data_IF_703809212757
#
_entry.id   IF_703809212757
#
_cell.length_a   1.000
_cell.length_b   1.000
_cell.length_c   1.000
_cell.angle_alpha   90.00
_cell.angle_beta   90.00
_cell.angle_gamma   90.00
#
_symmetry.space_group_name_H-M   'P 1'
#
loop_
_entity.id
_entity.type
_entity.pdbx_description
1 polymer ?
#
# COMPACT_ATOMS: atom_id res chain seq x y z
N UNK A 1 -45.77 -4.69 32.29
CA UNK A 1 -44.37 -4.45 31.60
C UNK A 1 -44.16 -3.88 30.59
N UNK A 2 -43.49 -3.28 30.23
CA UNK A 2 -43.51 -2.59 29.10
C UNK A 2 -43.10 -3.58 27.39
N UNK A 3 -44.00 -3.40 26.35
CA UNK A 3 -44.28 -4.16 25.32
C UNK A 3 -42.96 -4.30 24.55
N UNK A 4 -41.54 -3.39 24.62
CA UNK A 4 -40.27 -3.45 23.93
C UNK A 4 -39.69 -4.88 25.14
N UNK A 5 -39.99 -4.98 26.42
CA UNK A 5 -38.87 -5.74 27.21
C UNK A 5 -39.51 -7.05 27.09
N UNK A 6 -40.96 -6.98 26.78
CA UNK A 6 -41.44 -8.88 26.03
C UNK A 6 -40.81 -9.02 24.76
N UNK A 7 -40.57 -8.20 23.84
CA UNK A 7 -39.74 -8.14 22.18
C UNK A 7 -38.50 -8.39 22.37
N UNK A 8 -37.81 -8.15 23.77
CA UNK A 8 -36.44 -8.36 23.74
C UNK A 8 -36.24 -9.72 24.71
N UNK A 9 -37.25 -10.30 25.73
CA UNK A 9 -37.24 -11.65 25.72
C UNK A 9 -37.48 -12.45 25.16
N UNK A 10 -38.22 -12.67 24.18
CA UNK A 10 -38.70 -13.14 23.17
C UNK A 10 -37.59 -13.33 22.19
N UNK A 11 -36.86 -12.37 21.76
CA UNK A 11 -36.21 -12.61 20.29
C UNK A 11 -34.70 -12.80 21.28
N UNK A 12 -34.58 -13.13 22.44
CA UNK A 12 -33.31 -13.20 23.65
C UNK A 12 -33.35 -15.25 23.46
N UNK A 13 -34.70 -15.25 23.70
CA UNK A 13 -35.44 -17.21 24.08
C UNK A 13 -35.32 -18.06 22.66
N UNK A 14 -35.92 -17.11 21.65
CA UNK A 14 -35.40 -17.57 20.19
C UNK A 14 -33.90 -17.75 19.96
N UNK A 15 -33.36 -16.76 20.19
CA UNK A 15 -31.74 -16.84 19.73
C UNK A 15 -30.75 -18.18 20.78
N UNK A 16 -31.50 -18.44 21.65
CA UNK A 16 -31.03 -19.10 22.63
C UNK A 16 -31.42 -20.41 21.80
N UNK A 17 -32.53 -20.81 21.50
CA UNK A 17 -33.11 -21.72 21.04
C UNK A 17 -32.41 -22.31 19.84
N UNK A 18 -32.49 -21.34 19.32
CA UNK A 18 -31.81 -21.77 17.96
C UNK A 18 -29.92 -21.99 18.01
N UNK A 19 -29.20 -21.42 18.71
CA UNK A 19 -28.10 -21.85 19.25
C UNK A 19 -27.83 -23.04 19.33
N UNK A 20 -28.43 -23.66 20.51
CA UNK A 20 -28.66 -24.40 21.33
C UNK A 20 -29.42 -25.70 20.20
N UNK A 21 -30.26 -25.40 19.66
CA UNK A 21 -30.22 -26.57 18.31
C UNK A 21 -29.19 -26.96 17.12
N UNK A 22 -28.85 -26.10 16.96
CA UNK A 22 -27.41 -25.77 16.08
C UNK A 22 -26.28 -26.06 16.56
N UNK A 23 -25.97 -26.49 18.12
CA UNK A 23 -25.14 -26.90 18.88
C UNK A 23 -23.86 -26.28 18.98
N UNK A 24 -23.93 -24.97 18.60
CA UNK A 24 -22.54 -23.92 18.72
C UNK A 24 -22.00 -24.00 20.02
N UNK A 25 -20.33 -24.02 19.37
CA UNK A 25 -19.49 -24.00 20.57
C UNK A 25 -20.32 -23.02 21.40
N UNK A 26 -19.61 -22.92 22.79
CA UNK A 26 -19.99 -22.15 23.79
C UNK A 26 -19.43 -20.39 23.49
N UNK A 27 -18.14 -20.58 23.14
CA UNK A 27 -17.49 -18.88 22.62
C UNK A 27 -18.06 -18.60 21.90
N UNK A 28 -18.90 -19.51 20.37
CA UNK A 28 -19.59 -18.84 19.27
C UNK A 28 -21.17 -18.44 20.10
N UNK A 29 -21.66 -19.31 21.03
CA UNK A 29 -22.90 -18.26 21.78
C UNK A 29 -22.46 -17.16 22.51
N UNK A 30 -21.16 -16.88 23.64
CA UNK A 30 -20.81 -15.98 24.50
C UNK A 30 -20.90 -14.46 23.27
N UNK A 31 -19.80 -14.55 21.84
CA UNK A 31 -20.26 -13.53 21.14
C UNK A 31 -21.32 -13.22 20.37
N UNK A 32 -22.57 -14.20 20.05
CA UNK A 32 -23.17 -14.04 19.37
C UNK A 32 -24.40 -13.52 20.54
N UNK A 33 -24.85 -13.45 21.49
CA UNK A 33 -25.16 -12.92 23.18
C UNK A 33 -24.85 -11.41 23.09
N UNK A 34 -23.20 -11.09 23.34
CA UNK A 34 -22.79 -10.02 23.64
C UNK A 34 -23.28 -9.39 22.36
N UNK A 35 -23.33 -9.76 21.00
CA UNK A 35 -23.79 -8.83 19.40
C UNK A 35 -25.23 -8.32 19.78
N UNK A 36 -26.15 -9.34 20.02
CA UNK A 36 -27.81 -9.56 20.07
C UNK A 36 -28.06 -8.50 21.30
N UNK A 37 -27.36 -8.77 22.61
CA UNK A 37 -27.34 -7.38 23.54
C UNK A 37 -26.94 -5.95 22.95
N UNK A 38 -26.00 -6.07 22.11
CA UNK A 38 -25.37 -4.60 22.11
C UNK A 38 -26.11 -3.98 20.82
N UNK A 39 -26.81 -4.87 20.07
CA UNK A 39 -27.45 -4.46 18.43
C UNK A 39 -28.63 -3.99 19.32
N UNK A 40 -29.25 -4.50 20.40
CA UNK A 40 -30.71 -4.38 21.33
C UNK A 40 -30.57 -2.94 22.10
N UNK A 41 -29.22 -2.84 22.76
CA UNK A 41 -28.85 -1.67 23.40
C UNK A 41 -28.64 -0.36 22.38
N UNK A 42 -28.03 -0.53 21.34
CA UNK A 42 -27.64 0.55 20.51
C UNK A 42 -29.47 1.17 19.03
N UNK A 43 -29.82 -0.09 19.00
CA UNK A 43 -30.90 0.80 18.16
C UNK A 43 -32.79 0.31 18.96
N UNK A 44 -32.11 -0.11 20.67
CA UNK A 44 -33.83 -0.22 20.88
C UNK A 44 -34.33 -0.91 20.46
N UNK A 45 -34.02 -1.91 19.88
CA UNK A 45 -34.82 -3.34 19.10
C UNK A 45 -35.42 -2.50 17.71
N UNK A 46 -35.17 -1.18 17.30
CA UNK A 46 -35.85 -0.25 16.35
C UNK A 46 -34.86 -0.94 15.07
N UNK A 47 -35.70 -1.28 14.17
CA UNK A 47 -34.91 -1.95 12.72
C UNK A 47 -34.80 -0.32 12.13
N UNK A 48 -33.97 0.00 11.72
CA UNK A 48 -34.02 1.54 11.02
C UNK A 48 -34.14 1.44 9.12
N UNK A 49 -33.77 -0.03 8.85
CA UNK A 49 -33.99 -0.16 7.53
C UNK A 49 -35.85 -0.24 7.14
N UNK A 50 -36.44 -1.18 8.41
CA UNK A 50 -37.72 -0.83 8.07
C UNK A 50 -38.46 0.29 8.45
N UNK A 51 -38.13 0.53 9.23
CA UNK A 51 -38.09 2.49 9.07
C UNK A 51 -38.23 3.28 8.04
N UNK A 52 -36.73 3.01 7.53
CA UNK A 52 -36.57 3.83 6.26
C UNK A 52 -37.84 3.12 5.02
N UNK A 53 -38.04 1.91 4.91
CA UNK A 53 -38.48 1.66 4.08
C UNK A 53 -40.04 2.04 4.15
N UNK A 54 -40.88 2.15 4.96
CA UNK A 54 -42.13 2.36 5.44
C UNK A 54 -41.96 4.55 4.90
N UNK A 55 -40.97 4.64 5.05
CA UNK A 55 -41.32 5.97 4.48
C UNK A 55 -41.09 6.33 3.15
N UNK A 56 -41.95 7.56 1.94
CA UNK A 56 -41.74 8.03 0.94
C UNK A 56 -40.27 8.18 0.36
N UNK A 57 -39.98 7.62 -0.85
CA UNK A 57 -38.53 7.95 -1.00
C UNK A 57 -37.92 9.06 -1.41
N UNK A 58 -38.11 10.36 -1.05
CA UNK A 58 -37.89 11.65 -0.87
C UNK A 58 -37.51 11.75 0.31
N UNK A 59 -38.44 11.70 1.94
CA UNK A 59 -37.93 11.51 2.77
C UNK A 59 -36.79 10.85 3.20
N UNK A 60 -36.79 9.29 3.48
CA UNK A 60 -36.21 8.69 2.80
C UNK A 60 -34.70 8.96 2.48
N UNK A 61 -34.58 9.40 1.37
CA UNK A 61 -33.09 10.44 0.64
C UNK A 61 -32.84 11.41 1.65
N UNK A 62 -33.83 12.65 1.98
CA UNK A 62 -33.20 13.43 2.96
C UNK A 62 -32.52 12.88 4.14
N UNK A 63 -33.20 12.11 4.92
CA UNK A 63 -32.74 11.09 6.06
C UNK A 63 -31.61 10.45 5.94
N UNK A 64 -31.24 9.66 4.98
CA UNK A 64 -30.07 9.45 4.69
C UNK A 64 -28.72 10.17 4.32
N UNK A 65 -28.97 11.06 3.66
CA UNK A 65 -28.30 12.62 3.12
C UNK A 65 -27.59 12.72 4.46
N UNK A 66 -28.38 13.05 5.53
CA UNK A 66 -28.58 14.14 7.00
C UNK A 66 -27.78 13.14 7.56
N UNK A 67 -27.85 11.72 7.31
CA UNK A 67 -27.09 11.05 8.61
C UNK A 67 -25.10 10.67 8.18
N UNK A 68 -24.80 10.67 6.89
CA UNK A 68 -24.13 9.84 6.02
C UNK A 68 -23.24 11.11 5.47
N UNK A 69 -23.91 12.75 4.35
CA UNK A 69 -23.02 13.00 4.08
C UNK A 69 -21.83 13.20 4.29
N UNK A 70 -21.86 13.76 5.43
CA UNK A 70 -20.54 14.47 6.02
C UNK A 70 -18.96 13.51 6.59
N UNK A 71 -19.53 12.17 6.54
CA UNK A 71 -18.78 11.10 6.28
C UNK A 71 -18.35 10.78 4.70
N UNK A 72 -18.79 10.57 4.47
CA UNK A 72 -18.60 10.58 3.20
C UNK A 72 -17.67 11.64 2.43
N UNK A 73 -18.18 12.91 2.72
CA UNK A 73 -17.50 14.15 2.21
C UNK A 73 -15.92 13.74 2.71
N UNK A 74 -15.97 13.05 3.52
CA UNK A 74 -14.49 13.40 4.50
C UNK A 74 -13.33 12.05 3.79
N UNK A 75 -14.05 11.56 2.95
CA UNK A 75 -12.94 10.65 1.92
C UNK A 75 -12.87 11.59 1.04
N UNK A 76 -11.32 11.98 0.62
CA UNK A 76 -10.81 12.58 -0.05
C UNK A 76 -11.31 12.83 -1.99
N UNK A 77 -11.68 11.63 -1.72
CA UNK A 77 -11.95 10.81 -3.05
C UNK A 77 -13.35 11.37 -3.71
N UNK A 78 -14.57 11.29 -2.69
CA UNK A 78 -15.75 11.61 -2.45
C UNK A 78 -16.16 13.33 -2.39
N UNK A 79 -14.80 13.58 -2.06
CA UNK A 79 -15.20 15.22 -1.87
C UNK A 79 -15.08 16.25 -3.08
N UNK A 80 -14.26 15.31 -4.07
CA UNK A 80 -14.69 16.05 -5.58
C UNK A 80 -15.74 15.49 -6.27
N UNK A 81 -16.40 14.76 -6.34
CA UNK A 81 -17.80 14.55 -6.53
C UNK A 81 -18.74 15.73 -6.72
N UNK A 82 -19.99 15.44 -7.72
CA UNK A 82 -21.14 16.72 -7.57
C UNK A 82 -21.77 16.23 -6.37
N UNK A 83 -22.71 16.55 -6.31
CA UNK A 83 -24.29 16.40 -5.28
C UNK A 83 -24.83 15.32 -5.45
N UNK A 84 -25.16 15.24 -6.90
CA UNK A 84 -25.77 14.14 -7.12
C UNK A 84 -25.23 12.41 -7.16
N UNK A 85 -23.71 12.86 -6.83
CA UNK A 85 -22.99 11.68 -6.97
C UNK A 85 -22.92 11.25 -5.36
N UNK A 86 -23.08 11.67 -4.54
CA UNK A 86 -22.90 12.25 -3.29
C UNK A 86 -23.67 11.78 -2.37
N UNK A 87 -25.24 12.24 -3.12
CA UNK A 87 -26.60 11.62 -2.96
C UNK A 87 -27.11 10.23 -2.92
N UNK A 88 -26.06 9.70 -4.53
CA UNK A 88 -26.35 8.38 -5.00
C UNK A 88 -25.46 7.70 -4.18
N UNK A 89 -24.85 7.82 -3.41
CA UNK A 89 -23.74 7.50 -2.06
C UNK A 89 -24.57 6.86 -0.99
N UNK A 90 -24.90 7.74 -0.60
CA UNK A 90 -25.75 8.28 0.73
C UNK A 90 -27.15 7.23 0.79
N UNK A 91 -27.67 7.33 -0.38
CA UNK A 91 -28.92 6.55 -0.59
C UNK A 91 -28.18 4.89 -0.48
N UNK A 92 -27.11 4.94 -0.67
CA UNK A 92 -26.79 3.51 -0.85
C UNK A 92 -25.95 2.50 0.59
N UNK A 93 -25.74 3.96 1.25
CA UNK A 93 -24.82 3.33 2.60
C UNK A 93 -25.76 2.38 3.46
N UNK A 94 -25.60 1.35 4.40
CA UNK A 94 -26.24 0.81 4.85
C UNK A 94 -25.68 0.90 6.31
N UNK A 95 -26.70 1.06 7.66
CA UNK A 95 -26.01 0.65 8.76
C UNK A 95 -24.92 -0.57 9.22
N UNK A 96 -24.16 -0.97 10.32
CA UNK A 96 -23.25 -2.04 10.18
C UNK A 96 -22.80 -1.38 12.01
N UNK A 97 -23.07 -3.10 12.70
CA UNK A 97 -22.58 -2.64 13.96
C UNK A 97 -21.59 -4.33 13.94
N UNK A 98 -20.39 -3.80 14.57
CA UNK A 98 -19.38 -4.72 15.23
C UNK A 98 -19.50 -4.41 16.83
N UNK A 99 -18.98 -5.50 17.34
CA UNK A 99 -18.47 -6.03 18.89
C UNK A 99 -17.39 -5.81 18.77
N UNK A 100 -16.60 -5.64 20.10
CA UNK A 100 -15.44 -5.78 20.02
C UNK A 100 -14.31 -7.03 20.18
N UNK A 101 -13.38 -6.84 19.52
CA UNK A 101 -12.38 -8.28 19.21
C UNK A 101 -13.02 -8.72 17.67
N UNK A 102 -14.03 -8.34 16.96
CA UNK A 102 -14.27 -8.69 16.22
C UNK A 102 -13.49 -8.03 14.46
N UNK A 103 -13.09 -9.35 13.99
CA UNK A 103 -11.68 -8.96 12.89
C UNK A 103 -13.06 -8.44 11.93
N UNK A 104 -12.91 -7.05 11.20
CA UNK A 104 -14.05 -6.89 9.78
C UNK A 104 -13.37 -7.33 8.86
N UNK A 105 -12.04 -6.93 8.52
CA UNK A 105 -11.43 -7.67 7.42
C UNK A 105 -9.56 -8.46 8.03
N UNK A 106 -9.37 -9.22 7.43
CA UNK A 106 -8.00 -9.61 7.41
C UNK A 106 -7.01 -9.34 6.42
N UNK A 107 -5.87 -8.58 6.70
CA UNK A 107 -5.07 -8.61 5.49
C UNK A 107 -4.57 -9.63 4.51
N UNK A 108 -5.14 -9.58 3.52
CA UNK A 108 -5.15 -10.34 2.50
C UNK A 108 -6.41 -11.10 1.76
N UNK A 109 -7.30 -10.80 2.86
CA UNK A 109 -9.02 -11.05 2.58
C UNK A 109 -9.39 -10.36 1.51
N UNK A 110 -10.80 -10.40 0.74
CA UNK A 110 -11.14 -9.80 -0.31
C UNK A 110 -11.95 -8.40 0.59
N UNK A 111 -11.91 -7.25 -0.13
CA UNK A 111 -12.71 -6.25 0.79
C UNK A 111 -13.91 -6.18 -0.04
N UNK A 112 -14.98 -6.35 0.55
CA UNK A 112 -16.46 -6.41 0.16
C UNK A 112 -17.20 -5.40 0.49
N UNK A 113 -16.57 -4.14 1.39
CA UNK A 113 -17.17 -3.12 1.93
C UNK A 113 -16.45 -2.08 2.14
N UNK A 114 -16.84 -0.94 1.71
CA UNK A 114 -16.12 0.28 2.53
C UNK A 114 -17.01 0.39 3.95
N UNK A 115 -16.01 0.66 4.66
CA UNK A 115 -16.53 1.43 6.04
C UNK A 115 -16.59 3.01 6.50
N UNK A 116 -16.90 3.38 6.68
CA UNK A 116 -17.13 5.21 7.47
C UNK A 116 -17.38 4.81 9.21
N UNK A 117 -16.38 5.16 9.63
CA UNK A 117 -16.57 4.78 11.36
C UNK A 117 -17.37 6.25 11.93
N UNK A 118 -18.57 6.06 12.62
CA UNK A 118 -19.73 7.08 13.04
C UNK A 118 -18.88 6.72 15.00
N UNK A 119 -19.29 5.78 15.44
CA UNK A 119 -18.38 5.61 16.42
C UNK A 119 -17.87 4.49 17.13
N UNK A 120 -17.25 4.28 17.99
CA UNK A 120 -16.16 3.21 18.34
C UNK A 120 -14.65 3.85 17.88
N UNK A 121 -13.84 2.39 17.89
CA UNK A 121 -12.52 2.62 17.69
C UNK A 121 -11.82 1.06 16.64
N UNK A 122 -11.39 1.36 15.52
CA UNK A 122 -10.90 0.28 15.11
C UNK A 122 -9.28 0.58 14.96
N UNK A 123 -8.76 -0.82 15.09
CA UNK A 123 -7.14 -0.87 15.07
C UNK A 123 -7.46 -1.29 13.50
N UNK A 124 -6.34 -1.12 12.86
CA UNK A 124 -5.84 -1.08 11.49
C UNK A 124 -4.61 -1.36 11.39
N UNK A 125 -4.25 -2.86 11.12
CA UNK A 125 -2.81 -3.28 11.21
C UNK A 125 -2.45 -3.93 9.97
N UNK A 126 -1.14 -3.87 9.29
CA UNK A 126 -0.39 -4.53 8.74
C UNK A 126 1.07 -5.29 8.45
N UNK A 127 1.53 -6.31 8.66
CA UNK A 127 2.88 -6.43 8.42
C UNK A 127 3.16 -6.40 7.28
N UNK A 128 2.96 -6.02 6.23
CA UNK A 128 3.35 -5.99 4.99
C UNK A 128 3.76 -7.26 4.15
N UNK A 129 2.73 -8.27 4.16
CA UNK A 129 2.77 -9.80 3.77
C UNK A 129 4.09 -10.56 4.55
N UNK A 130 3.38 -10.59 5.73
CA UNK A 130 4.40 -11.12 6.87
C UNK A 130 6.21 -10.82 6.85
N UNK A 131 6.49 -10.06 6.45
CA UNK A 131 8.00 -9.42 6.61
C UNK A 131 8.35 -9.51 7.56
N UNK A 132 9.21 -9.95 8.06
CA UNK A 132 9.91 -10.12 9.43
C UNK A 132 10.41 -8.91 10.36
N UNK A 133 9.94 -8.48 11.38
CA UNK A 133 10.31 -7.17 11.69
C UNK A 133 9.48 -6.00 11.35
N UNK A 134 8.24 -6.16 10.47
CA UNK A 134 7.75 -5.31 10.31
C UNK A 134 6.40 -5.08 10.67
N UNK A 135 5.83 -4.53 11.58
CA UNK A 135 4.42 -4.26 11.65
C UNK A 135 3.90 -2.46 12.29
N UNK A 136 3.28 -2.25 11.06
CA UNK A 136 2.56 -0.94 11.25
C UNK A 136 1.23 -1.26 11.88
N UNK A 137 0.34 -0.18 13.19
CA UNK A 137 -0.98 -0.46 13.15
C UNK A 137 -1.25 0.93 13.26
N UNK A 138 -2.65 1.36 13.20
CA UNK A 138 -2.81 2.74 13.69
C UNK A 138 -4.43 2.48 14.43
N UNK A 139 -5.03 3.57 14.88
CA UNK A 139 -5.93 3.09 15.60
C UNK A 139 -7.25 4.42 14.69
N UNK A 140 -7.94 3.96 13.77
CA UNK A 140 -9.57 4.68 13.35
C UNK A 140 -10.15 5.38 14.55
N UNK A 141 -10.48 6.48 14.16
CA UNK A 141 -11.43 6.68 15.02
C UNK A 141 -12.52 7.27 14.38
N UNK A 142 -13.99 8.06 14.92
CA UNK A 142 -15.24 8.56 14.49
C UNK A 142 -14.77 9.28 13.09
N UNK A 143 -15.35 9.23 12.33
CA UNK A 143 -14.80 10.40 10.88
C UNK A 143 -14.04 9.70 10.07
N UNK A 144 -13.32 8.82 10.39
CA UNK A 144 -12.52 7.73 9.69
C UNK A 144 -13.02 6.57 8.50
N UNK A 145 -12.56 6.36 7.87
CA UNK A 145 -12.92 4.68 7.27
C UNK A 145 -12.15 3.97 6.48
N UNK A 146 -11.81 2.79 6.02
CA UNK A 146 -11.50 1.53 5.83
C UNK A 146 -11.85 1.18 4.15
N UNK A 147 -11.24 0.18 3.88
CA UNK A 147 -11.30 -0.42 2.73
C UNK A 147 -11.70 0.49 1.42
N UNK A 148 -10.39 1.29 1.75
CA UNK A 148 -10.03 2.62 0.57
C UNK A 148 -9.86 1.74 -0.78
N UNK A 149 -9.45 0.62 -0.79
CA UNK A 149 -8.92 -0.56 -1.74
C UNK A 149 -9.92 -0.40 -2.92
N UNK A 150 -11.36 -0.36 -2.57
CA UNK A 150 -12.34 -0.45 -3.35
C UNK A 150 -12.92 0.79 -4.32
N UNK A 151 -12.11 2.02 -3.69
CA UNK A 151 -12.14 3.19 -4.73
C UNK A 151 -10.94 2.91 -6.01
N UNK A 152 -10.33 2.22 -6.15
CA UNK A 152 -9.27 2.22 -7.47
C UNK A 152 -9.99 0.69 -7.95
N UNK A 153 -10.49 -0.12 -6.95
CA UNK A 153 -10.49 -1.42 -7.84
C UNK A 153 -12.29 -0.66 -8.43
N UNK A 154 -13.16 -0.11 -8.05
CA UNK A 154 -14.27 0.33 -8.60
C UNK A 154 -13.99 1.39 -9.73
N UNK A 155 -13.08 1.89 -9.69
CA UNK A 155 -12.28 2.85 -11.15
C UNK A 155 -11.74 2.22 -12.34
N UNK A 156 -11.26 0.77 -11.77
CA UNK A 156 -10.86 0.22 -13.10
C UNK A 156 -11.63 -0.02 -13.68
N UNK A 157 -11.43 0.45 -15.26
CA UNK A 157 -12.51 -0.02 -16.56
C UNK A 157 -13.26 -1.45 -16.32
N UNK A 158 -12.26 -2.41 -16.32
CA UNK A 158 -11.89 -3.93 -16.34
C UNK A 158 -11.91 -4.15 -15.20
N UNK A 159 -12.56 -3.95 -14.23
CA UNK A 159 -12.74 -4.50 -12.61
C UNK A 159 -13.38 -5.72 -13.06
N UNK A 160 -12.51 -6.83 -12.77
CA UNK A 160 -13.06 -7.80 -12.60
C UNK A 160 -13.62 -8.17 -11.45
N UNK A 161 -14.51 -9.54 -11.58
CA UNK A 161 -15.70 -9.66 -10.31
C UNK A 161 -14.84 -9.83 -8.95
N UNK A 162 -13.11 -10.21 -9.40
CA UNK A 162 -12.68 -10.65 -8.09
C UNK A 162 -12.58 -8.93 -7.22
N UNK A 163 -12.93 -9.02 -6.01
CA UNK A 163 -12.47 -8.23 -5.21
C UNK A 163 -11.14 -7.97 -4.88
N UNK A 164 -10.74 -6.88 -4.77
CA UNK A 164 -9.51 -6.33 -4.17
C UNK A 164 -9.28 -7.12 -2.75
N UNK A 165 -8.11 -7.46 -2.24
CA UNK A 165 -7.07 -7.79 -1.48
C UNK A 165 -7.14 -6.57 -0.74
N UNK A 166 -7.14 -6.92 0.46
CA UNK A 166 -7.15 -5.88 1.63
C UNK A 166 -5.84 -5.82 2.33
N UNK A 167 -5.09 -4.65 2.10
CA UNK A 167 -3.46 -4.48 2.24
C UNK A 167 -3.50 -4.71 3.88
N UNK A 168 -4.59 -4.28 5.02
CA UNK A 168 -4.51 -4.30 6.48
C UNK A 168 -5.53 -5.35 7.01
N UNK A 169 -5.35 -5.53 8.50
CA UNK A 169 -5.89 -6.07 9.22
C UNK A 169 -6.84 -5.67 9.93
N UNK A 170 -7.85 -5.14 9.96
CA UNK A 170 -8.69 -4.16 10.99
C UNK A 170 -9.90 -4.89 11.96
N UNK A 171 -9.44 -4.61 13.12
CA UNK A 171 -10.24 -5.15 14.12
C UNK A 171 -10.99 -4.24 15.12
N UNK A 172 -12.31 -4.34 15.37
CA UNK A 172 -12.80 -3.66 16.62
C UNK A 172 -12.43 -3.47 18.21
N UNK A 173 -11.43 -2.21 18.23
CA UNK A 173 -10.99 -2.60 19.75
C UNK A 173 -12.35 -2.05 20.67
N UNK A 174 -13.61 -1.56 20.35
CA UNK A 174 -14.68 -1.82 21.39
C UNK A 174 -16.05 -1.73 20.06
N UNK A 175 -16.94 -1.51 20.78
CA UNK A 175 -18.39 -1.31 19.93
C UNK A 175 -18.08 -0.45 18.92
N UNK A 176 -19.06 -0.86 17.91
CA UNK A 176 -18.14 0.22 16.66
C UNK A 176 -19.40 0.10 16.10
N UNK A 177 -20.28 1.47 15.78
CA UNK A 177 -21.51 1.72 14.47
C UNK A 177 -20.75 2.38 13.60
N UNK A 178 -20.60 1.73 12.16
CA UNK A 178 -20.66 2.38 11.29
C UNK A 178 -21.28 2.10 9.62
N UNK A 179 -21.48 3.03 8.74
CA UNK A 179 -21.96 3.13 7.60
C UNK A 179 -20.93 1.96 6.72
N UNK A 180 -21.35 1.30 6.09
CA UNK A 180 -20.93 0.39 5.30
C UNK A 180 -21.58 0.28 3.93
N UNK A 181 -20.67 0.78 2.32
CA UNK A 181 -20.78 1.17 1.41
C UNK A 181 -20.30 -0.71 0.34
N UNK A 182 -21.04 -1.17 -0.15
CA UNK A 182 -20.80 -2.23 -0.43
C UNK A 182 -20.28 -2.10 -1.72
N UNK A 183 -19.10 -2.87 -2.50
CA UNK A 183 -18.46 -3.03 -3.45
C UNK A 183 -19.11 -3.03 -4.62
N UNK A 184 -20.62 -3.42 -5.00
CA UNK A 184 -21.20 -3.15 -6.29
C UNK A 184 -21.97 -2.02 -6.43
N UNK A 185 -22.35 -1.64 -4.81
CA UNK A 185 -22.89 -0.20 -4.77
C UNK A 185 -21.98 1.32 -5.40
N UNK A 186 -20.97 1.20 -4.92
CA UNK A 186 -19.45 1.87 -5.45
C UNK A 186 -19.01 1.73 -6.56
N UNK A 187 -19.01 0.35 -7.29
CA UNK A 187 -18.65 0.49 -8.09
C UNK A 187 -19.87 0.71 -9.34
N UNK A 188 -21.09 0.84 -9.19
CA UNK A 188 -22.54 1.19 -9.67
C UNK A 188 -22.03 2.71 -10.10
N UNK A 189 -21.67 3.83 -8.88
CA UNK A 189 -21.53 4.85 -8.80
C UNK A 189 -20.43 5.04 -9.78
N UNK A 190 -19.25 4.65 -9.39
CA UNK A 190 -18.35 4.83 -9.92
C UNK A 190 -18.08 4.67 -11.69
N UNK A 191 -18.97 4.10 -12.16
CA UNK A 191 -19.16 3.83 -13.39
C UNK A 191 -20.05 4.75 -14.15
N UNK A 192 -21.20 5.32 -13.01
CA UNK A 192 -21.50 7.01 -13.87
C UNK A 192 -20.91 7.80 -13.94
N UNK A 193 -20.09 7.92 -12.49
CA UNK A 193 -18.74 8.86 -12.02
C UNK A 193 -17.66 9.07 -13.83
N UNK A 194 -17.18 7.54 -14.16
CA UNK A 194 -16.77 8.08 -14.67
C UNK A 194 -16.69 8.52 -16.41
N UNK A 195 -18.07 9.15 -16.59
CA UNK A 195 -18.21 9.84 -17.61
C UNK A 195 -18.20 11.13 -17.18
N UNK A 196 -17.52 11.93 -16.55
CA UNK A 196 -17.14 13.12 -15.89
C UNK A 196 -16.00 13.46 -16.08
N UNK A 197 -15.07 13.36 -17.19
CA UNK A 197 -13.93 13.78 -16.83
C UNK A 197 -13.21 14.48 -16.28
N UNK A 198 -12.31 14.32 -14.83
CA UNK A 198 -11.33 16.10 -14.47
C UNK A 198 -9.79 15.65 -14.48
N UNK A 199 -9.30 15.68 -15.12
CA UNK A 199 -7.40 15.93 -14.67
C UNK A 199 -7.18 15.93 -13.44
N UNK A 200 -7.79 16.89 -12.33
CA UNK A 200 -8.00 16.60 -10.74
C UNK A 200 -8.34 15.52 -10.31
N UNK A 201 -9.20 14.79 -10.82
CA UNK A 201 -10.19 13.45 -10.17
C UNK A 201 -8.57 12.54 -10.24
N UNK A 202 -8.10 12.08 -11.59
CA UNK A 202 -7.21 10.88 -11.74
C UNK A 202 -6.38 11.69 -10.83
N UNK A 203 -5.78 13.10 -10.47
CA UNK A 203 -4.36 12.96 -9.40
C UNK A 203 -4.83 12.94 -8.30
N UNK A 204 -5.79 13.06 -7.91
CA UNK A 204 -6.94 12.78 -6.02
C UNK A 204 -6.84 11.05 -6.38
N UNK A 205 -6.71 10.49 -7.24
CA UNK A 205 -6.94 9.36 -7.09
C UNK A 205 -5.58 8.73 -7.18
N UNK A 206 -4.43 8.90 -7.93
CA UNK A 206 -3.14 8.70 -8.21
C UNK A 206 -2.73 9.10 -6.62
N UNK A 207 -2.92 10.53 -5.74
CA UNK A 207 -2.15 11.05 -4.59
C UNK A 207 -3.05 9.97 -3.31
N UNK A 208 -4.36 9.27 -3.52
CA UNK A 208 -4.84 8.59 -2.30
C UNK A 208 -4.61 7.35 -2.28
N UNK A 209 -4.67 6.77 -3.41
CA UNK A 209 -4.72 5.40 -3.91
C UNK A 209 -3.09 4.70 -3.03
N UNK A 210 -3.40 3.73 -2.13
CA UNK A 210 -2.81 3.15 -1.38
C UNK A 210 -1.29 2.37 -2.41
N UNK A 211 -1.99 1.78 -3.46
CA UNK A 211 -1.10 1.05 -4.60
C UNK A 211 -0.37 1.79 -5.11
N UNK A 212 -0.43 3.30 -5.56
CA UNK A 212 0.33 4.49 -6.37
C UNK A 212 0.91 4.95 -5.41
N UNK A 213 0.50 5.34 -4.31
CA UNK A 213 1.56 5.87 -3.28
C UNK A 213 2.87 4.92 -3.02
N UNK A 214 2.43 3.74 -2.82
CA UNK A 214 3.71 1.93 -2.52
C UNK A 214 4.62 2.18 -3.33
N UNK A 215 3.84 2.21 -5.17
CA UNK A 215 4.59 2.23 -6.26
C UNK A 215 5.30 3.71 -6.19
N UNK A 216 5.10 4.47 -6.14
CA UNK A 216 5.73 5.52 -6.05
C UNK A 216 6.67 5.79 -5.44
N UNK A 217 6.67 5.71 -3.85
CA UNK A 217 7.83 5.30 -2.92
C UNK A 217 8.71 4.32 -3.54
N UNK A 218 8.64 3.28 -3.75
CA UNK A 218 9.20 2.30 -4.64
C UNK A 218 10.06 2.33 -5.94
N UNK A 219 9.52 2.97 -6.56
CA UNK A 219 10.16 3.98 -7.80
C UNK A 219 11.07 4.72 -7.34
N UNK A 220 10.94 5.88 -6.48
CA UNK A 220 11.63 7.11 -5.74
C UNK A 220 13.01 6.26 -5.36
N UNK A 221 12.97 5.60 -3.88
CA UNK A 221 13.68 4.48 -3.62
C UNK A 221 14.98 3.76 -4.44
N UNK A 222 14.42 3.23 -5.09
CA UNK A 222 15.47 2.36 -6.79
C UNK A 222 15.85 3.74 -7.49
N UNK A 223 15.10 4.64 -7.62
CA UNK A 223 15.81 5.88 -8.28
C UNK A 223 16.77 6.20 -7.43
N UNK A 224 16.90 6.74 -6.56
CA UNK A 224 17.54 6.78 -5.34
C UNK A 224 18.83 6.54 -5.38
N UNK A 225 18.84 4.79 -5.31
CA UNK A 225 19.63 3.87 -4.82
C UNK A 225 20.94 3.80 -6.07
N UNK A 226 19.81 3.75 -7.48
CA UNK A 226 20.87 3.65 -8.65
C UNK A 226 21.13 4.62 -8.70
N UNK A 227 20.89 6.19 -8.46
CA UNK A 227 22.18 7.15 -8.24
C UNK A 227 22.71 7.26 -7.42
N UNK A 228 23.05 6.90 -5.90
CA UNK A 228 23.54 6.73 -5.15
C UNK A 228 25.27 5.27 -5.54
N UNK A 229 24.45 4.48 -6.01
CA UNK A 229 25.36 3.33 -6.74
C UNK A 229 26.03 4.21 -7.55
N UNK A 230 25.91 5.09 -8.60
CA UNK A 230 26.07 5.79 -9.23
C UNK A 230 27.54 7.17 -8.93
N UNK A 231 27.38 7.10 -8.11
CA UNK A 231 27.98 8.51 -7.10
C UNK A 231 29.21 8.19 -6.50
N UNK A 232 28.87 6.86 -5.69
CA UNK A 232 29.66 5.84 -5.32
C UNK A 232 31.09 5.54 -6.53
N UNK A 233 30.21 4.73 -7.43
CA UNK A 233 30.72 4.38 -8.35
C UNK A 233 32.36 5.40 -9.12
N UNK A 234 31.32 6.36 -9.38
CA UNK A 234 32.30 7.64 -9.37
C UNK A 234 33.77 8.52 -8.53
N UNK A 235 33.25 8.28 -7.59
CA UNK A 235 34.20 8.04 -6.18
C UNK A 235 34.70 7.33 -6.67
N UNK A 236 34.87 6.33 -6.19
CA UNK A 236 35.64 5.13 -6.32
C UNK A 236 36.62 5.42 -7.97
N UNK A 237 36.22 5.52 -8.83
CA UNK A 237 36.67 5.84 -10.12
C UNK A 237 37.95 7.00 -9.91
N UNK A 238 37.29 8.28 -9.04
CA UNK A 238 38.27 9.34 -9.24
C UNK A 238 39.63 9.10 -7.99
N UNK A 239 38.98 8.25 -6.85
CA UNK A 239 40.72 7.92 -6.22
C UNK A 239 41.31 6.98 -6.64
N UNK A 240 40.95 5.80 -7.56
CA UNK A 240 41.76 5.36 -8.46
C UNK A 240 42.48 5.80 -9.24
N UNK A 241 42.01 6.46 -9.93
CA UNK A 241 42.64 7.89 -11.11
C UNK A 241 43.79 8.88 -9.99
N UNK A 242 43.19 8.86 -9.06
CA UNK A 242 43.96 9.63 -8.00
C UNK A 242 45.66 9.04 -7.68
N UNK A 243 45.00 7.67 -7.60
CA UNK A 243 46.46 7.15 -6.82
C UNK A 243 47.09 6.29 -7.91
N UNK A 244 46.37 6.22 -9.04
CA UNK A 244 47.69 6.01 -10.16
C UNK A 244 48.41 6.93 -10.41
N UNK A 245 47.90 8.48 -10.49
CA UNK A 245 48.84 9.36 -10.96
C UNK A 245 49.84 9.56 -9.50
N UNK A 246 49.50 9.21 -8.77
CA UNK A 246 50.70 9.53 -7.00
C UNK A 246 51.51 8.69 -7.73
N UNK A 247 51.01 7.20 -8.12
CA UNK A 247 52.00 6.16 -8.36
C UNK A 247 53.10 6.41 -9.18
N UNK A 248 52.67 6.87 -10.39
CA UNK A 248 53.36 7.46 -11.89
C UNK A 248 54.15 8.67 -11.56
N UNK A 249 53.63 9.66 -10.28
CA UNK A 249 54.68 10.80 -10.10
C UNK A 249 56.01 10.08 -9.15
N UNK A 250 55.61 9.24 -7.99
CA UNK A 250 56.45 8.47 -7.26
C UNK A 250 57.42 7.75 -8.50
N UNK A 251 56.88 7.15 -9.63
CA UNK A 251 57.92 6.35 -10.47
C UNK A 251 58.59 6.96 -11.24
N UNK A 252 58.33 8.30 -11.62
CA UNK A 252 59.05 9.10 -12.37
C UNK A 252 60.16 9.64 -11.85
N UNK A 253 59.77 9.97 -10.44
CA UNK A 253 60.84 10.77 -9.43
C UNK A 253 61.72 9.96 -8.60
N UNK A 254 61.85 8.63 -8.84
CA UNK A 254 62.42 7.67 -8.33
C UNK A 254 63.54 7.65 -9.80
N UNK A 255 63.17 7.66 -10.60
CA UNK A 255 63.65 7.39 -11.77
C UNK A 255 64.27 8.62 -12.08
N UNK A 256 63.84 9.36 -12.29
CA UNK A 256 65.30 10.46 -12.09
C UNK A 256 65.97 10.92 -10.94
N UNK A 257 66.12 10.57 -9.80
CA UNK A 257 66.88 9.96 -8.73
C UNK A 257 68.33 9.09 -9.48
N UNK A 258 67.48 8.59 -10.18
CA UNK A 258 69.20 6.96 -10.37
C UNK A 258 69.74 7.70 -12.14
N UNK A 259 69.38 8.69 -12.31
CA UNK A 259 69.92 9.35 -13.40
C UNK A 259 70.81 10.64 -13.15
N UNK A 260 70.96 10.69 -11.89
CA UNK A 260 71.57 11.50 -11.61
C UNK A 260 73.04 11.43 -10.64
N UNK A 261 73.25 9.77 -10.13
CA UNK A 261 74.18 9.37 -9.80
C UNK A 261 75.11 8.60 -10.77
N UNK A 262 75.40 8.66 -12.06
CA UNK A 262 76.50 8.51 -12.62
C UNK A 262 77.64 9.35 -13.08
N UNK A 263 78.95 9.60 -12.92
CA UNK A 263 79.89 10.27 -13.62
C UNK A 263 81.21 9.26 -13.77
N UNK A 264 81.66 8.96 -14.74
CA UNK A 264 82.64 8.91 -15.35
C UNK A 264 83.22 7.47 -15.04
N UNK A 265 84.18 6.95 -15.80
CA UNK A 265 84.23 6.68 -17.42
C UNK A 265 84.90 5.29 -17.56
N UNK A 266 84.96 4.88 -19.26
CA UNK A 266 85.21 3.56 -19.88
C UNK A 266 86.08 2.78 -19.38
N UNK A 267 86.33 1.38 -19.70
CA UNK A 267 87.11 0.13 -20.19
C UNK A 267 86.41 -1.00 -20.24
N UNK A 268 86.64 -1.57 -21.56
CA UNK A 268 86.13 -2.91 -21.87
C UNK A 268 85.88 -4.18 -21.38
N UNK A 269 85.37 -5.34 -22.09
CA UNK A 269 85.03 -6.46 -22.75
C UNK A 269 84.19 -7.40 -21.76
N UNK A 270 83.32 -8.40 -22.59
CA UNK A 270 82.73 -9.19 -22.98
C UNK A 270 81.83 -10.06 -22.19
N UNK A 271 80.40 -10.22 -22.12
CA UNK A 271 79.77 -11.76 -21.96
C UNK A 271 78.68 -11.60 -20.97
N UNK A 272 77.33 -11.43 -21.37
CA UNK A 272 76.34 -12.44 -21.29
C UNK A 272 75.31 -11.73 -20.74
N UNK A 273 73.85 -11.45 -21.49
CA UNK A 273 72.75 -12.06 -20.60
C UNK A 273 71.55 -11.09 -20.25
N UNK A 274 70.72 -10.24 -21.22
CA UNK A 274 69.36 -10.27 -21.42
C UNK A 274 68.75 -10.29 -19.63
N UNK A 275 68.60 -9.06 -19.23
CA UNK A 275 67.63 -8.29 -17.84
C UNK A 275 66.53 -7.63 -18.64
N UNK A 276 65.61 -7.41 -19.79
CA UNK A 276 65.02 -7.27 -19.87
C UNK A 276 63.46 -7.67 -19.65
N UNK A 277 63.70 -8.29 -18.69
CA UNK A 277 61.82 -8.89 -18.43
C UNK A 277 62.11 -8.46 -16.61
N UNK A 278 61.27 -7.56 -16.18
CA UNK A 278 60.49 -7.64 -15.17
C UNK A 278 59.38 -6.34 -14.48
N UNK A 279 58.85 -5.97 -15.94
CA UNK A 279 58.43 -4.51 -15.42
C UNK A 279 56.49 -5.06 -16.67
N UNK A 280 56.62 -5.75 -17.27
CA UNK A 280 55.39 -6.11 -18.14
C UNK A 280 54.35 -6.99 -17.20
N UNK A 281 54.84 -7.48 -16.40
CA UNK A 281 54.18 -8.27 -15.24
C UNK A 281 52.98 -7.93 -14.37
N UNK A 282 53.51 -6.64 -13.74
CA UNK A 282 52.51 -5.68 -12.94
C UNK A 282 51.33 -5.11 -13.63
N UNK A 283 52.07 -4.47 -14.74
CA UNK A 283 50.81 -3.56 -15.17
C UNK A 283 49.64 -4.36 -15.80
N UNK A 284 50.11 -5.67 -16.84
CA UNK A 284 49.38 -6.73 -16.81
C UNK A 284 48.17 -7.46 -16.15
N UNK A 285 48.45 -7.49 -14.99
CA UNK A 285 48.31 -7.85 -13.41
C UNK A 285 47.13 -6.82 -13.02
N UNK A 286 47.29 -5.76 -13.19
CA UNK A 286 46.53 -4.81 -12.64
C UNK A 286 45.17 -4.50 -13.50
N UNK A 287 45.75 -4.38 -15.23
CA UNK A 287 44.84 -4.35 -16.11
C UNK A 287 43.66 -5.27 -15.93
N UNK A 288 44.10 -6.90 -15.88
CA UNK A 288 43.26 -7.72 -15.73
C UNK A 288 42.29 -8.07 -14.41
N UNK A 289 42.55 -7.48 -13.38
CA UNK A 289 42.08 -7.31 -11.86
C UNK A 289 41.04 -6.41 -12.54
N UNK A 290 41.23 -5.14 -12.73
CA UNK A 290 40.26 -3.96 -13.41
C UNK A 290 39.31 -4.46 -14.44
N UNK A 291 40.04 -5.30 -15.15
CA UNK A 291 38.64 -6.02 -16.31
C UNK A 291 37.68 -7.14 -15.86
N UNK A 292 38.35 -7.63 -14.74
CA UNK A 292 37.37 -8.77 -13.81
C UNK A 292 36.75 -8.13 -13.19
N UNK A 293 36.91 -6.82 -12.20
CA UNK A 293 35.73 -6.11 -11.89
C UNK A 293 35.16 -5.66 -12.31
N UNK A 294 35.07 -4.96 -13.31
CA UNK A 294 34.08 -4.42 -14.87
C UNK A 294 33.22 -5.42 -15.03
N UNK A 295 33.75 -7.03 -15.39
CA UNK A 295 33.03 -7.45 -15.79
C UNK A 295 32.25 -8.02 -14.67
N UNK A 296 32.63 -8.25 -13.20
CA UNK A 296 31.73 -8.52 -12.31
C UNK A 296 30.74 -7.94 -11.69
N UNK A 297 30.87 -6.39 -12.22
CA UNK A 297 29.78 -5.72 -11.99
C UNK A 297 28.54 -5.16 -13.00
N UNK A 298 28.83 -5.93 -14.43
CA UNK A 298 28.95 -6.03 -15.38
C UNK A 298 27.41 -7.54 -15.02
N UNK A 299 27.97 -8.85 -14.49
CA UNK A 299 27.34 -9.69 -14.13
C UNK A 299 26.36 -9.94 -13.21
N UNK A 300 26.22 -8.78 -12.26
CA UNK A 300 24.94 -8.64 -11.66
C UNK A 300 23.83 -8.20 -12.20
N UNK A 301 23.75 -9.15 -13.54
CA UNK A 301 22.13 -8.77 -14.38
C UNK A 301 21.43 -9.54 -13.28
N UNK A 302 20.49 -8.39 -13.12
CA UNK A 302 19.44 -8.99 -12.59
C UNK A 302 18.80 -9.65 -11.23
N UNK A 303 19.56 -9.44 -10.00
CA UNK A 303 18.86 -9.96 -9.13
C UNK A 303 17.71 -8.96 -8.98
N UNK A 304 16.81 -9.83 -9.40
CA UNK A 304 15.51 -9.16 -9.42
C UNK A 304 14.58 -7.96 -8.12
N UNK A 305 15.18 -6.42 -8.68
CA UNK A 305 14.38 -5.88 -7.92
C UNK A 305 12.54 -6.32 -8.44
N UNK A 306 12.06 -6.52 -7.78
CA UNK A 306 10.21 -7.19 -7.96
C UNK A 306 10.26 -6.07 -9.35
N UNK A 307 9.93 -6.42 -10.17
CA UNK A 307 9.22 -6.02 -11.10
C UNK A 307 7.82 -5.00 -11.05
N UNK A 308 8.02 -4.52 -10.26
CA UNK A 308 7.47 -3.04 -9.63
C UNK A 308 6.06 -3.16 -10.76
N UNK A 309 5.37 -3.42 -11.46
CA UNK A 309 4.18 -3.15 -12.39
C UNK A 309 3.64 -2.00 -11.89
N UNK A 310 3.74 -1.59 -12.99
CA UNK A 310 3.12 -0.08 -13.01
C UNK A 310 1.84 0.15 -12.20
N UNK A 311 1.02 0.23 -11.20
CA UNK A 311 -0.19 0.29 -11.25
C UNK A 311 -0.83 0.56 -12.55
N UNK A 312 -2.65 0.05 -12.83
CA UNK A 312 -3.43 0.40 -13.88
C UNK A 312 -3.97 1.50 -13.59
N UNK A 313 -3.68 2.78 -14.70
CA UNK A 313 -4.11 3.99 -14.79
C UNK A 313 -6.10 3.44 -14.94
N UNK A 314 -7.03 3.92 -14.03
CA UNK A 314 -8.33 3.99 -14.56
C UNK A 314 -8.11 4.85 -15.95
N UNK A 315 -8.92 4.21 -17.05
CA UNK A 315 -9.13 4.69 -18.30
C UNK A 315 -10.54 5.34 -17.96
N UNK A 316 -10.29 6.81 -18.19
CA UNK A 316 -11.64 7.93 -17.84
C UNK A 316 -11.82 7.99 -19.30
N UNK A 317 -11.61 7.18 -20.31
CA UNK A 317 -11.44 7.70 -21.53
C UNK A 317 -12.69 7.14 -23.09
N UNK A 318 -13.64 5.68 -22.48
CA UNK A 318 -14.00 4.77 -23.00
C UNK A 318 -15.63 5.75 -23.30
N UNK A 319 -15.47 5.78 -24.53
CA UNK A 319 -17.31 5.70 -25.09
C UNK A 319 -18.03 5.20 -25.06
N UNK A 320 -18.79 4.79 -25.20
CA UNK A 320 -19.94 3.34 -25.04
C UNK A 320 -19.72 2.76 -26.24
N UNK A 321 -19.70 1.24 -26.01
CA UNK A 321 -19.90 0.43 -27.29
C UNK A 321 -21.22 0.62 -27.63
N UNK A 322 -21.63 1.28 -28.80
CA UNK A 322 -23.56 1.47 -28.84
C UNK A 322 -24.06 0.13 -29.36
#
# INVERSE_FOLDING_TARGET
MTVRLEEWRLKRRDTEEWMQHRQLPEDLKKRVRRFVQYKWAATRGVDEETILHGLPSDLRRDIQRHLCLDLVRRVPFFSQMDDQLLDAICERVASCLSTEGTYIVREGDPVAEMLFIIRGRLESSTTNGGRTGFFNSITLRPGDFCGEELLAWALLPKSTLNLPSSTRTVRALVEVEAFALRAEDLKFVANQFRRLHSKKLQHTFRFYSHHWRTWAACFIQAAWRRHKRRMSAKDLAAMESFALSERMMTEEEEEEEKDKGSSSPPVSSNDQQSTAKSNLGITLLASRFAANTRRGAQKIKDVGLPKLQKPEEPDFSEEPDD
#
